data_IF_561287563248
#
_entry.id   IF_561287563248
#
_cell.length_a   1.000
_cell.length_b   1.000
_cell.length_c   1.000
_cell.angle_alpha   90.00
_cell.angle_beta   90.00
_cell.angle_gamma   90.00
#
_symmetry.space_group_name_H-M   'P 1'
#
loop_
_entity.id
_entity.type
_entity.pdbx_description
1 polymer ?
#
# COMPACT_ATOMS: atom_id res chain seq x y z
N UNK A 1 4.87 2.79 -6.41
CA UNK A 1 5.18 1.63 -7.18
C UNK A 1 6.46 1.14 -7.57
N UNK A 2 7.41 1.63 -7.03
CA UNK A 2 8.45 0.72 -6.34
C UNK A 2 8.40 -0.20 -5.36
N UNK A 3 7.46 0.09 -4.62
CA UNK A 3 7.09 -0.77 -3.34
C UNK A 3 5.73 -2.13 -3.80
N UNK A 4 5.29 -1.69 -4.76
CA UNK A 4 3.65 -2.23 -5.39
C UNK A 4 4.34 -3.91 -5.41
N UNK A 5 3.25 -4.67 -4.81
CA UNK A 5 3.25 -5.98 -4.61
C UNK A 5 2.10 -7.09 -5.70
N UNK A 6 1.01 -6.15 -6.47
CA UNK A 6 0.29 -6.25 -6.95
C UNK A 6 -0.52 -5.01 -7.59
N UNK A 7 -1.73 -5.22 -8.78
CA UNK A 7 -1.90 -4.44 -9.00
C UNK A 7 -3.54 -5.14 -9.03
N UNK A 8 -4.77 -4.36 -8.63
CA UNK A 8 -5.61 -4.96 -8.46
C UNK A 8 -7.13 -4.46 -9.15
N UNK A 9 -7.88 -5.37 -9.53
CA UNK A 9 -8.88 -4.83 -10.45
C UNK A 9 -10.27 -5.41 -10.17
N UNK A 10 -11.54 -5.15 -10.52
CA UNK A 10 -12.82 -5.25 -10.19
C UNK A 10 -13.03 -6.46 -11.10
N UNK A 11 -13.30 -7.76 -10.40
CA UNK A 11 -13.66 -8.63 -11.13
C UNK A 11 -14.84 -8.65 -11.92
N UNK A 12 -15.91 -7.31 -12.23
CA UNK A 12 -16.73 -7.35 -12.88
C UNK A 12 -16.32 -6.21 -13.67
N UNK A 13 -14.97 -5.97 -14.17
CA UNK A 13 -14.84 -4.65 -15.11
C UNK A 13 -14.28 -5.63 -16.73
N UNK A 14 -14.86 -5.60 -17.29
CA UNK A 14 -14.65 -5.92 -18.50
C UNK A 14 -13.26 -5.53 -19.20
N UNK A 15 -13.19 -4.23 -19.26
CA UNK A 15 -11.73 -3.72 -19.23
C UNK A 15 -10.27 -4.25 -18.82
N UNK A 16 -10.76 -5.12 -17.88
CA UNK A 16 -9.49 -5.50 -17.21
C UNK A 16 -9.74 -7.28 -16.34
N UNK A 17 -10.97 -8.00 -16.86
CA UNK A 17 -11.42 -9.19 -16.61
C UNK A 17 -10.46 -10.29 -17.22
N UNK A 18 -9.71 -9.98 -18.75
CA UNK A 18 -9.27 -11.05 -19.26
C UNK A 18 -7.73 -10.99 -18.68
N UNK A 19 -7.54 -9.94 -17.88
CA UNK A 19 -6.34 -9.99 -17.33
C UNK A 19 -5.57 -10.83 -15.92
N UNK A 20 -6.70 -10.85 -15.04
CA UNK A 20 -6.89 -11.55 -13.79
C UNK A 20 -6.08 -12.79 -14.16
N UNK A 21 -5.36 -12.75 -13.00
CA UNK A 21 -4.40 -13.96 -12.92
C UNK A 21 -2.83 -13.92 -14.05
N UNK A 22 -2.79 -13.09 -14.69
CA UNK A 22 -1.72 -12.46 -15.45
C UNK A 22 -0.76 -11.39 -14.76
N UNK A 23 0.13 -11.62 -14.84
CA UNK A 23 1.72 -10.69 -14.71
C UNK A 23 2.21 -9.44 -15.14
N UNK A 24 2.15 -8.37 -14.41
CA UNK A 24 2.38 -7.10 -15.06
C UNK A 24 4.11 -6.83 -14.53
N UNK A 25 5.27 -6.16 -15.28
CA UNK A 25 6.17 -6.14 -14.90
C UNK A 25 6.62 -4.79 -14.64
N UNK A 26 7.49 -4.09 -13.35
CA UNK A 26 7.18 -3.09 -12.61
C UNK A 26 8.58 -2.24 -13.45
N UNK A 27 8.32 -0.96 -13.88
CA UNK A 27 9.67 -0.06 -14.38
C UNK A 27 11.00 -0.46 -13.57
N UNK A 28 11.81 0.44 -13.33
CA UNK A 28 12.94 0.39 -12.74
C UNK A 28 13.58 -1.35 -11.50
N UNK A 29 12.60 -1.54 -10.86
CA UNK A 29 12.33 -2.75 -10.42
C UNK A 29 12.28 -3.89 -10.65
N UNK A 30 11.97 -4.38 -12.55
CA UNK A 30 11.64 -5.01 -13.02
C UNK A 30 11.20 -6.15 -12.68
N UNK A 31 10.20 -5.99 -11.68
CA UNK A 31 9.90 -7.35 -11.10
C UNK A 31 8.37 -7.55 -11.59
N UNK A 32 8.60 -8.67 -11.47
CA UNK A 32 6.71 -8.86 -12.27
C UNK A 32 6.22 -9.10 -10.93
N UNK A 33 4.80 -8.63 -10.89
CA UNK A 33 3.86 -8.56 -9.95
C UNK A 33 2.15 -8.93 -10.48
N UNK A 34 1.43 -9.82 -9.75
CA UNK A 34 0.19 -10.46 -10.30
C UNK A 34 -0.60 -9.49 -10.68
N UNK A 35 -1.61 -9.61 -11.25
CA UNK A 35 -2.92 -8.94 -11.86
C UNK A 35 -3.83 -9.48 -10.90
N UNK A 36 -4.37 -8.88 -9.64
CA UNK A 36 -5.19 -10.08 -8.74
C UNK A 36 -7.13 -9.18 -8.89
N UNK A 37 -7.57 -10.29 -8.47
CA UNK A 37 -9.30 -9.59 -8.97
C UNK A 37 -10.23 -9.11 -6.80
N UNK A 38 -10.14 -8.25 -7.00
CA UNK A 38 -10.82 -7.45 -6.10
C UNK A 38 -12.17 -7.06 -5.56
N UNK A 39 -13.01 -7.27 -5.26
CA UNK A 39 -14.21 -6.23 -5.24
C UNK A 39 -14.59 -4.86 -4.75
N UNK A 40 -13.18 -4.73 -3.96
CA UNK A 40 -13.02 -3.16 -2.89
C UNK A 40 -12.69 -2.50 -4.16
N UNK A 41 -12.44 -2.63 -5.36
CA UNK A 41 -11.86 -2.00 -6.68
C UNK A 41 -13.11 -1.23 -7.28
N UNK A 42 -12.97 0.10 -6.75
CA UNK A 42 -14.19 0.93 -7.28
C UNK A 42 -13.54 0.87 -8.88
N UNK A 43 -14.35 0.23 -10.22
CA UNK A 43 -14.10 0.31 -11.59
C UNK A 43 -14.29 1.75 -12.60
N UNK A 44 -15.24 2.49 -11.71
CA UNK A 44 -15.51 4.26 -11.89
C UNK A 44 -14.23 5.48 -11.12
N UNK A 45 -13.69 4.74 -10.36
CA UNK A 45 -12.24 5.71 -9.71
C UNK A 45 -11.18 5.39 -10.19
N UNK A 46 -10.55 6.14 -11.19
CA UNK A 46 -9.69 6.62 -12.14
C UNK A 46 -9.59 5.99 -13.35
N UNK A 47 -8.52 5.07 -13.45
CA UNK A 47 -8.71 4.19 -14.65
C UNK A 47 -9.49 3.37 -14.19
N UNK A 48 -9.69 2.33 -12.55
CA UNK A 48 -10.72 1.04 -12.49
C UNK A 48 -9.32 0.32 -12.08
N UNK A 49 -8.17 0.34 -12.30
CA UNK A 49 -7.09 -0.53 -11.66
C UNK A 49 -6.02 0.42 -10.75
N UNK A 50 -6.00 -0.75 -9.69
CA UNK A 50 -5.56 -0.16 -8.21
C UNK A 50 -3.86 -0.86 -8.17
N UNK A 51 -2.58 0.31 -8.13
CA UNK A 51 -1.88 -0.24 -7.46
C UNK A 51 -1.56 -0.75 -5.82
N UNK A 52 -1.14 -1.92 -5.74
CA UNK A 52 -1.28 -2.65 -4.41
C UNK A 52 0.20 -2.03 -3.70
N UNK A 53 0.41 -1.80 -2.55
CA UNK A 53 1.52 -1.23 -1.65
C UNK A 53 1.64 -1.52 -0.20
N UNK A 54 1.49 -3.03 0.37
CA UNK A 54 1.01 -3.11 0.74
C UNK A 54 1.41 -3.10 2.38
N UNK A 55 2.73 -2.61 2.48
CA UNK A 55 3.71 -2.10 2.84
C UNK A 55 3.68 -0.72 3.53
N UNK A 56 2.99 0.05 2.87
CA UNK A 56 3.08 1.59 2.96
C UNK A 56 1.70 2.35 2.64
N UNK A 57 0.47 1.39 2.92
CA UNK A 57 -1.31 2.14 2.87
C UNK A 57 -1.84 0.89 3.62
N UNK A 58 -2.45 1.74 4.66
CA UNK A 58 -3.56 0.63 5.60
C UNK A 58 -4.55 -0.29 4.95
N UNK A 59 -4.99 0.57 4.01
CA UNK A 59 -6.38 -0.57 2.66
C UNK A 59 -5.90 -1.69 1.94
N UNK A 60 -4.62 -1.26 1.45
CA UNK A 60 -3.12 -2.06 0.46
C UNK A 60 -2.87 -2.87 1.49
N UNK A 61 -2.76 -2.73 2.83
CA UNK A 61 -2.48 -4.12 3.68
C UNK A 61 -3.09 -4.88 3.80
N UNK A 62 -4.43 -4.80 4.03
CA UNK A 62 -5.72 -5.14 4.19
C UNK A 62 -5.92 -6.31 3.15
N UNK A 63 -5.62 -5.36 2.12
CA UNK A 63 -5.87 -6.05 0.30
C UNK A 63 -4.74 -7.04 0.49
N UNK A 64 -3.36 -6.91 0.86
CA UNK A 64 -2.32 -7.38 0.49
C UNK A 64 -2.46 -8.79 0.89
N UNK A 65 -3.25 -9.24 2.70
CA UNK A 65 -3.54 -10.00 3.40
C UNK A 65 -4.37 -10.81 2.94
N UNK A 66 -5.11 -10.44 2.15
CA UNK A 66 -6.44 -11.05 1.63
C UNK A 66 -5.82 -12.10 0.55
N UNK A 67 -4.55 -11.73 -0.69
CA UNK A 67 -4.86 -12.27 -1.48
C UNK A 67 -2.76 -12.52 -1.11
N UNK A 68 -2.31 -12.34 -0.27
CA UNK A 68 -1.20 -13.10 0.22
C UNK A 68 0.33 -11.98 -0.96
N UNK A 69 -0.28 -10.75 -0.97
CA UNK A 69 0.68 -9.92 -1.39
C UNK A 69 1.73 -9.50 -0.48
N UNK A 70 3.39 -9.95 -1.15
CA UNK A 70 4.03 -9.67 -0.16
C UNK A 70 4.10 -8.06 0.29
N UNK A 71 4.57 -8.02 1.61
CA UNK A 71 5.05 -6.56 2.22
C UNK A 71 6.45 -6.10 2.00
N UNK A 72 6.38 -5.31 0.48
CA UNK A 72 7.73 -4.76 0.31
C UNK A 72 8.08 -3.26 0.94
N UNK A 73 8.68 -3.36 1.83
CA UNK A 73 9.27 -1.99 2.62
C UNK A 73 10.18 -1.65 1.70
N UNK A 74 10.13 0.05 1.03
CA UNK A 74 11.02 0.87 0.58
C UNK A 74 11.42 2.25 1.29
N UNK A 75 11.17 1.76 2.18
CA UNK A 75 11.45 3.53 3.07
C UNK A 75 12.42 2.55 4.38
N UNK A 76 13.31 3.61 4.70
CA UNK A 76 13.53 3.28 5.73
C UNK A 76 12.67 4.28 7.43
N UNK A 77 12.96 4.37 8.56
CA UNK A 77 12.60 5.42 9.70
C UNK A 77 12.72 6.85 9.56
N UNK A 78 13.52 6.98 8.63
CA UNK A 78 13.93 8.54 8.33
C UNK A 78 13.13 9.14 6.84
N UNK A 79 12.34 8.13 6.61
CA UNK A 79 11.82 8.29 5.36
C UNK A 79 12.86 8.48 3.71
N UNK A 80 13.57 8.09 4.26
CA UNK A 80 15.15 8.11 2.96
C UNK A 80 14.55 6.68 2.25
N UNK A 81 14.16 6.58 1.04
CA UNK A 81 14.47 5.41 0.13
C UNK A 81 15.30 4.06 0.38
N UNK A 82 14.84 3.05 0.83
CA UNK A 82 16.14 2.31 0.52
C UNK A 82 15.11 0.69 0.18
N UNK A 83 16.57 -0.34 -0.05
CA UNK A 83 15.67 -1.59 -0.29
C UNK A 83 15.31 -1.78 -1.42
N UNK A 84 14.80 -0.99 -2.68
CA UNK A 84 14.48 -0.76 -3.94
C UNK A 84 15.40 -1.29 -4.72
N UNK A 85 16.64 -1.15 -5.06
CA UNK A 85 17.73 -1.39 -5.84
C UNK A 85 17.48 -0.84 -6.68
N UNK A 86 17.46 -0.03 -7.03
CA UNK A 86 17.28 1.54 -7.91
C UNK A 86 18.07 2.55 -7.79
N UNK A 87 18.11 3.46 -8.54
CA UNK A 87 18.76 4.80 -8.34
C UNK A 87 18.45 5.65 -7.39
N UNK A 88 16.95 5.40 -7.08
CA UNK A 88 16.19 6.17 -6.09
C UNK A 88 16.49 5.87 -4.55
N UNK A 89 17.44 4.96 -4.11
CA UNK A 89 17.39 4.42 -2.79
C UNK A 89 18.63 5.69 -2.90
N UNK A 90 18.48 6.02 -1.44
CA UNK A 90 19.40 6.85 -0.53
C UNK A 90 18.49 8.37 -0.72
N UNK A 91 17.22 8.63 -1.67
CA UNK A 91 16.58 10.14 -1.81
C UNK A 91 15.84 10.01 -0.45
N UNK A 92 15.64 11.42 -0.34
CA UNK A 92 14.72 11.46 0.60
C UNK A 92 13.06 11.43 -0.55
N UNK A 93 11.68 10.64 0.20
CA UNK A 93 10.75 9.97 -0.13
C UNK A 93 10.40 11.40 -1.48
N UNK A 94 9.77 12.41 -0.68
CA UNK A 94 9.82 13.31 -2.01
C UNK A 94 10.32 13.89 -3.02
N UNK A 95 12.02 14.03 -2.97
CA UNK A 95 12.79 14.08 -4.21
C UNK A 95 12.60 12.79 -4.44
N UNK A 96 12.46 11.52 -4.18
CA UNK A 96 12.68 10.59 -5.13
C UNK A 96 10.53 10.46 -5.57
N UNK A 97 9.95 10.78 -5.07
CA UNK A 97 8.65 11.26 -6.14
C UNK A 97 8.93 11.85 -7.39
N UNK A 98 9.48 12.91 -7.34
CA UNK A 98 9.83 14.16 -8.34
C UNK A 98 11.10 13.13 -9.56
N UNK A 99 11.67 12.58 -8.71
CA UNK A 99 12.94 11.54 -9.81
C UNK A 99 11.96 11.06 -10.35
N UNK A 100 11.01 9.99 -9.74
CA UNK A 100 10.37 8.27 -10.30
C UNK A 100 9.48 9.07 -11.36
N UNK A 101 8.53 10.16 -11.34
CA UNK A 101 7.81 10.75 -12.36
C UNK A 101 8.26 11.47 -13.24
N UNK A 102 9.89 12.29 -13.20
CA UNK A 102 10.41 12.55 -14.15
C UNK A 102 10.89 11.72 -15.22
N UNK A 103 11.17 10.10 -14.79
CA UNK A 103 12.48 9.48 -15.06
C UNK A 103 10.77 8.64 -15.93
N UNK A 104 9.84 8.70 -15.53
CA UNK A 104 8.17 7.41 -16.57
C UNK A 104 7.88 8.40 -17.60
N UNK A 105 8.14 9.89 -17.21
CA UNK A 105 7.58 11.11 -18.42
C UNK A 105 8.51 11.02 -19.71
N UNK A 106 9.92 10.39 -18.94
CA UNK A 106 11.19 10.53 -20.10
C UNK A 106 10.77 9.61 -20.97
N UNK A 107 10.57 8.08 -20.15
CA UNK A 107 10.19 6.67 -21.32
C UNK A 107 9.19 6.75 -21.33
N UNK A 108 8.05 8.01 -21.68
CA UNK A 108 6.67 7.71 -22.41
C UNK A 108 5.66 6.87 -21.17
N UNK A 109 6.04 6.32 -19.85
CA UNK A 109 5.04 5.44 -19.24
C UNK A 109 4.22 6.12 -18.23
N UNK A 110 4.27 7.75 -18.61
CA UNK A 110 3.11 8.70 -18.29
C UNK A 110 2.51 9.18 -18.30
N UNK A 111 1.09 8.21 -18.36
CA UNK A 111 -0.02 7.79 -19.55
C UNK A 111 -0.73 9.67 -19.36
N UNK A 112 -1.67 9.62 -17.87
CA UNK A 112 -1.96 11.10 -18.07
C UNK A 112 -1.60 11.69 -15.55
N UNK A 113 -2.03 12.47 -15.97
CA UNK A 113 -1.68 13.21 -14.35
C UNK A 113 -2.96 14.12 -14.36
N UNK A 114 -3.73 13.59 -12.77
CA UNK A 114 -4.91 14.83 -13.05
C UNK A 114 -4.01 15.09 -11.76
N UNK A 115 -4.16 17.08 -12.00
CA UNK A 115 -3.71 17.54 -11.75
C UNK A 115 -5.00 19.11 -11.54
N UNK A 116 -5.33 19.39 -10.44
CA UNK A 116 -4.81 19.32 -8.61
C UNK A 116 -5.57 18.44 -8.36
N UNK A 117 -4.94 17.70 -7.36
CA UNK A 117 -5.72 15.96 -6.86
C UNK A 117 -4.88 16.75 -5.24
N UNK A 118 -6.61 16.78 -4.68
CA UNK A 118 -6.95 16.55 -3.11
C UNK A 118 -7.34 15.79 -2.56
N UNK A 119 -6.39 15.45 -1.42
CA UNK A 119 -6.58 14.33 -0.64
C UNK A 119 -6.20 14.51 0.99
N UNK A 120 -6.39 13.76 1.81
CA UNK A 120 -5.94 14.20 3.18
C UNK A 120 -4.79 13.12 3.87
N UNK A 121 -3.88 13.93 4.40
CA UNK A 121 -2.67 13.28 4.69
C UNK A 121 -2.76 13.43 6.16
N UNK A 122 -1.75 12.59 7.18
CA UNK A 122 -1.60 12.78 8.46
C UNK A 122 -0.09 13.55 8.33
N UNK A 123 -0.20 14.02 9.52
CA UNK A 123 0.31 15.17 9.74
C UNK A 123 0.93 14.36 11.39
N UNK A 124 2.15 15.05 11.46
CA UNK A 124 2.98 14.65 12.89
C UNK A 124 1.86 15.97 13.69
N UNK A 125 1.24 15.84 14.89
CA UNK A 125 0.98 16.37 16.01
C UNK A 125 1.75 18.02 16.18
N UNK A 126 3.80 17.50 16.40
CA UNK A 126 3.89 18.21 16.97
C UNK A 126 4.95 18.61 16.09
N UNK A 127 5.58 18.51 15.10
CA UNK A 127 6.31 18.97 13.71
C UNK A 127 5.54 19.22 12.31
N UNK A 128 4.11 18.97 12.52
CA UNK A 128 3.62 19.17 11.19
C UNK A 128 4.36 18.56 10.14
N UNK A 129 5.07 17.46 10.09
CA UNK A 129 5.51 16.46 9.34
C UNK A 129 4.69 15.70 8.83
N UNK A 130 4.29 15.20 7.75
CA UNK A 130 3.67 14.12 6.50
C UNK A 130 4.31 13.13 6.98
N UNK A 131 2.81 12.15 7.84
CA UNK A 131 2.88 10.82 8.19
C UNK A 131 2.82 9.89 7.08
N UNK A 132 4.38 8.83 6.95
CA UNK A 132 4.41 7.88 5.64
C UNK A 132 3.74 6.67 6.74
N UNK A 133 2.87 6.07 6.16
CA UNK A 133 2.50 4.82 7.15
C UNK A 133 3.50 3.52 6.90
N UNK A 134 4.24 2.66 7.62
CA UNK A 134 5.31 1.93 7.58
C UNK A 134 5.27 0.71 8.76
N UNK A 135 5.45 -0.60 8.13
CA UNK A 135 5.22 -1.77 9.26
C UNK A 135 5.96 -1.43 10.37
N UNK A 136 5.67 -2.00 11.41
CA UNK A 136 6.94 -1.82 12.05
C UNK A 136 6.78 -3.18 13.44
N UNK A 137 7.44 -3.54 13.88
CA UNK A 137 6.87 -4.47 14.57
C UNK A 137 6.32 -3.84 16.27
N UNK A 138 5.78 -4.26 16.68
CA UNK A 138 4.62 -3.72 17.71
C UNK A 138 4.33 -4.84 18.81
N UNK A 139 4.40 -5.04 20.28
CA UNK A 139 4.09 -5.73 21.40
C UNK A 139 2.35 -5.58 21.32
N UNK A 140 1.67 -6.55 21.52
CA UNK A 140 0.66 -6.44 21.49
C UNK A 140 0.08 -7.74 22.61
N UNK A 141 -0.47 -7.56 23.75
CA UNK A 141 -0.86 -8.35 24.77
C UNK A 141 -2.43 -8.97 24.33
N UNK A 142 -2.73 -10.13 24.40
CA UNK A 142 -3.59 -11.59 23.79
C UNK A 142 -4.61 -11.37 24.75
N UNK A 143 -5.59 -10.02 24.69
CA UNK A 143 -6.34 -9.92 26.16
C UNK A 143 -7.58 -10.53 26.24
N UNK A 144 -8.11 -10.98 24.82
CA UNK A 144 -9.41 -11.96 24.78
C UNK A 144 -9.67 -13.28 25.96
N UNK A 145 -8.38 -14.06 26.16
CA UNK A 145 -8.43 -14.60 26.91
C UNK A 145 -8.65 -14.53 28.47
N UNK A 146 -7.87 -13.64 28.89
CA UNK A 146 -7.97 -12.65 29.86
C UNK A 146 -9.39 -11.49 30.18
N UNK A 147 -10.15 -11.17 29.22
CA UNK A 147 -10.80 -10.42 29.12
C UNK A 147 -12.15 -11.44 29.56
N UNK A 148 -12.04 -12.79 28.98
CA UNK A 148 -13.51 -13.86 28.69
C UNK A 148 -13.04 -14.32 30.73
N UNK A 149 -12.32 -14.62 31.00
CA UNK A 149 -12.26 -15.23 32.51
C UNK A 149 -12.80 -14.18 33.47
N UNK A 150 -12.41 -12.83 33.05
CA UNK A 150 -12.99 -11.40 33.89
C UNK A 150 -14.59 -11.53 33.63
N UNK A 151 -14.97 -11.33 32.42
CA UNK A 151 -16.02 -11.76 31.79
C UNK A 151 -17.18 -12.72 32.69
N UNK A 152 -16.90 -14.08 32.61
CA UNK A 152 -17.14 -15.01 33.40
C UNK A 152 -17.17 -14.61 34.73
N UNK A 153 -16.29 -14.14 35.71
CA UNK A 153 -16.42 -14.18 37.37
C UNK A 153 -17.11 -12.77 37.44
N UNK A 154 -17.17 -11.69 36.55
CA UNK A 154 -18.47 -10.53 36.78
C UNK A 154 -19.90 -11.33 36.87
N UNK A 155 -20.23 -11.53 35.97
CA UNK A 155 -21.52 -12.53 35.49
C UNK A 155 -21.68 -13.36 36.99
N UNK A 156 -20.63 -13.90 37.86
CA UNK A 156 -20.92 -15.05 39.35
C UNK A 156 -21.27 -13.87 40.62
N UNK A 157 -20.51 -12.86 40.43
CA UNK A 157 -20.66 -11.55 42.07
C UNK A 157 -22.13 -11.23 41.46
N UNK A 158 -23.06 -11.14 40.97
CA UNK A 158 -24.39 -10.86 41.13
C UNK A 158 -25.18 -11.80 41.03
N UNK A 159 -24.98 -12.99 41.69
CA UNK A 159 -26.27 -14.27 41.94
C UNK A 159 -26.30 -14.57 43.82
#
# INVERSE_FOLDING_TARGET
>A
MLGDGAVAVNPNDDRYKHMIGKSVRLPYVNRLIPIIADELVDPEFGTGAVKVTAAHDPNDFEMGQRHGVPMIIIMNEAGVMSGTGTQFDGLDRFDARKAVVEELRKDGLLGWEKRPYKHSVGHCSRCDTIVEPRLSKQWFVKVAPLAKKASDEIGRAHV
#
